data_IF_089932065454
#
_entry.id   IF_089932065454
#
_cell.length_a   1.000
_cell.length_b   1.000
_cell.length_c   1.000
_cell.angle_alpha   90.00
_cell.angle_beta   90.00
_cell.angle_gamma   90.00
#
_symmetry.space_group_name_H-M   'P 1'
#
loop_
_entity.id
_entity.type
_entity.pdbx_description
1 polymer ?
#
# COMPACT_ATOMS: atom_id res chain seq x y z
N UNK A 1 6.36 -12.72 -9.57
CA UNK A 1 6.29 -12.97 -8.40
C UNK A 1 7.12 -12.96 -7.52
N UNK A 2 7.98 -13.81 -7.90
CA UNK A 2 9.68 -13.29 -6.86
C UNK A 2 9.62 -11.96 -6.22
N UNK A 3 10.05 -11.06 -7.21
CA UNK A 3 10.01 -9.63 -6.44
C UNK A 3 8.91 -9.16 -5.42
N UNK A 4 7.79 -9.77 -6.13
CA UNK A 4 6.43 -9.28 -5.44
C UNK A 4 6.62 -9.89 -4.11
N UNK A 5 6.58 -11.61 -3.91
CA UNK A 5 6.93 -11.89 -2.56
C UNK A 5 7.63 -11.27 -1.68
N UNK A 6 8.69 -10.75 -2.17
CA UNK A 6 10.10 -10.57 -1.42
C UNK A 6 9.79 -9.02 -0.74
N UNK A 7 9.07 -8.25 -1.55
CA UNK A 7 8.44 -6.46 -1.53
C UNK A 7 7.39 -6.97 -0.44
N UNK A 8 6.32 -7.96 -0.50
CA UNK A 8 5.30 -8.47 0.43
C UNK A 8 5.95 -8.46 2.19
N UNK A 9 7.10 -9.75 1.69
CA UNK A 9 7.74 -9.76 2.85
C UNK A 9 8.32 -8.50 4.12
N UNK A 10 8.62 -7.03 2.96
CA UNK A 10 9.29 -6.23 4.09
C UNK A 10 8.19 -5.26 4.20
N UNK A 11 6.95 -5.59 3.60
CA UNK A 11 5.82 -4.85 3.76
C UNK A 11 5.25 -5.22 5.42
N UNK A 12 5.21 -6.82 5.67
CA UNK A 12 4.87 -8.03 6.52
C UNK A 12 5.59 -7.36 7.49
N UNK A 13 6.84 -6.59 7.60
CA UNK A 13 7.58 -6.29 8.87
C UNK A 13 7.04 -4.76 9.11
N UNK A 14 7.22 -4.23 8.05
CA UNK A 14 7.14 -2.21 8.46
C UNK A 14 5.84 -2.30 8.51
N UNK A 15 4.82 -2.33 7.89
CA UNK A 15 3.36 -2.09 8.08
C UNK A 15 2.60 -1.65 9.45
N UNK A 16 2.96 -3.25 9.93
CA UNK A 16 2.54 -3.60 11.28
C UNK A 16 2.06 -2.76 12.44
N UNK A 17 3.26 -1.88 12.72
CA UNK A 17 3.87 -1.21 13.86
C UNK A 17 3.09 0.22 13.24
N UNK A 18 3.47 0.67 11.81
CA UNK A 18 2.82 1.87 11.89
C UNK A 18 1.54 1.48 11.60
N UNK A 19 0.43 0.84 11.29
CA UNK A 19 -0.55 0.26 11.53
C UNK A 19 -1.18 0.62 12.85
N UNK A 20 -0.36 0.31 13.98
CA UNK A 20 -0.99 0.00 15.12
C UNK A 20 -0.64 1.28 15.31
N UNK A 21 0.41 2.11 15.60
CA UNK A 21 1.02 3.41 15.99
C UNK A 21 -0.66 4.32 15.12
N UNK A 22 -1.18 3.81 13.86
CA UNK A 22 -1.75 5.17 13.46
C UNK A 22 -3.64 4.44 14.28
N UNK A 23 -3.50 3.61 14.27
CA UNK A 23 -4.87 3.28 14.89
C UNK A 23 -5.34 3.36 16.47
N UNK A 24 -4.07 3.73 17.08
CA UNK A 24 -3.58 4.06 19.10
C UNK A 24 -4.04 2.92 19.23
N UNK A 25 -3.48 1.72 18.71
CA UNK A 25 -2.76 0.68 19.46
C UNK A 25 -4.18 -0.73 19.45
N UNK A 26 -5.41 -0.18 18.54
CA UNK A 26 -6.49 -0.92 18.81
C UNK A 26 -6.43 -2.33 17.69
N UNK A 27 -5.37 -2.12 16.59
CA UNK A 27 -5.69 -2.92 15.60
C UNK A 27 -4.99 -3.37 15.16
N UNK A 28 -4.75 -4.83 14.67
CA UNK A 28 -3.86 -5.46 13.96
C UNK A 28 -3.70 -6.01 12.61
N UNK A 29 -2.89 -5.20 11.94
CA UNK A 29 -2.58 -5.32 10.66
C UNK A 29 -1.60 -6.50 10.31
N UNK A 30 -2.66 -7.62 9.35
CA UNK A 30 -1.65 -8.76 8.55
C UNK A 30 -1.43 -8.51 7.42
N UNK A 31 -0.88 -8.97 6.37
CA UNK A 31 -0.48 -8.89 5.02
C UNK A 31 -0.61 -10.85 5.05
N UNK A 32 -1.30 -10.92 3.36
CA UNK A 32 -0.50 -11.88 2.88
C UNK A 32 -0.86 -12.04 1.35
N UNK A 33 0.56 -12.80 0.94
CA UNK A 33 0.70 -12.33 -0.89
C UNK A 33 0.12 -13.77 -1.68
N UNK A 34 -0.55 -13.69 -2.16
CA UNK A 34 -1.79 -15.32 -2.45
C UNK A 34 -0.97 -15.26 -3.89
N UNK A 35 -0.99 -15.92 -4.71
CA UNK A 35 -0.82 -16.34 -6.13
C UNK A 35 -2.02 -17.07 -6.59
N UNK A 36 -2.20 -17.00 -7.81
CA UNK A 36 -3.43 -17.56 -8.57
C UNK A 36 -2.92 -18.84 -9.21
N UNK A 37 -1.61 -18.89 -9.38
CA UNK A 37 -1.05 -19.97 -9.66
C UNK A 37 -0.83 -21.13 -8.90
N UNK A 38 -1.61 -20.53 -7.52
CA UNK A 38 -0.81 -21.64 -6.50
C UNK A 38 0.81 -21.81 -6.09
N UNK A 39 1.65 -21.46 -6.46
CA UNK A 39 2.90 -21.49 -6.27
C UNK A 39 3.02 -21.65 -4.69
N UNK A 40 3.93 -22.83 -4.11
CA UNK A 40 3.51 -23.50 -2.94
C UNK A 40 4.86 -22.21 -2.13
N UNK A 41 6.03 -21.73 -3.02
CA UNK A 41 6.71 -20.61 -2.46
C UNK A 41 6.93 -19.53 -3.72
N UNK A 42 6.14 -18.82 -3.48
CA UNK A 42 6.51 -17.43 -3.90
C UNK A 42 7.62 -16.85 -3.67
N UNK A 43 8.61 -17.35 -2.83
CA UNK A 43 9.83 -16.54 -2.47
C UNK A 43 10.92 -17.17 -3.08
N UNK A 44 10.41 -18.64 -3.79
CA UNK A 44 11.99 -19.10 -4.93
C UNK A 44 12.46 -18.07 -5.81
N UNK A 45 13.19 -18.96 -6.34
CA UNK A 45 14.22 -18.22 -7.37
C UNK A 45 13.28 -18.52 -8.48
N UNK A 46 13.38 -17.15 -9.71
CA UNK A 46 12.38 -17.25 -11.04
C UNK A 46 12.57 -18.41 -11.49
N UNK A 47 14.12 -19.08 -11.88
CA UNK A 47 14.81 -20.73 -12.49
C UNK A 47 13.46 -21.79 -12.21
N UNK A 48 13.19 -21.74 -10.76
CA UNK A 48 12.34 -22.85 -10.05
C UNK A 48 10.65 -22.43 -10.38
N UNK A 49 10.55 -21.19 -10.52
CA UNK A 49 8.81 -20.82 -10.38
C UNK A 49 8.61 -20.60 -12.12
N UNK A 50 9.62 -20.40 -12.46
CA UNK A 50 8.82 -20.74 -14.30
C UNK A 50 8.39 -21.81 -15.18
N UNK A 51 9.19 -23.01 -14.11
CA UNK A 51 7.91 -24.20 -14.70
C UNK A 51 6.60 -24.19 -14.13
N UNK A 52 6.51 -23.63 -12.71
CA UNK A 52 5.15 -24.10 -12.08
C UNK A 52 4.04 -22.81 -12.84
N UNK A 53 4.33 -22.08 -13.55
CA UNK A 53 3.97 -20.87 -13.85
C UNK A 53 3.48 -21.45 -15.78
N UNK A 54 4.25 -22.02 -16.32
CA UNK A 54 4.16 -22.52 -17.68
C UNK A 54 3.14 -23.79 -17.51
N UNK A 55 3.51 -24.66 -16.43
CA UNK A 55 2.38 -25.50 -16.41
C UNK A 55 1.32 -25.87 -15.95
N UNK A 56 0.92 -24.10 -15.51
CA UNK A 56 -0.39 -23.45 -15.13
C UNK A 56 -0.91 -23.16 -15.84
N UNK A 57 -0.21 -22.46 -17.26
CA UNK A 57 -0.63 -21.58 -18.30
C UNK A 57 -1.07 -22.68 -19.42
N UNK A 58 -0.20 -24.04 -19.53
CA UNK A 58 -0.87 -25.34 -20.03
C UNK A 58 -1.87 -25.79 -19.79
N UNK A 59 -2.23 -25.73 -18.36
CA UNK A 59 -3.45 -26.52 -18.06
C UNK A 59 -4.66 -25.34 -18.48
N UNK A 60 -4.75 -24.01 -18.28
CA UNK A 60 -5.32 -23.12 -18.31
C UNK A 60 -5.91 -22.51 -19.72
N UNK A 61 -4.76 -23.14 -20.88
CA UNK A 61 -4.95 -22.71 -22.10
C UNK A 61 -6.14 -22.77 -22.53
N UNK A 62 -6.83 -23.49 -22.51
CA UNK A 62 -8.44 -23.37 -22.94
C UNK A 62 -8.95 -22.60 -22.66
N UNK A 63 -9.10 -22.14 -21.55
CA UNK A 63 -9.99 -21.08 -20.63
C UNK A 63 -10.04 -20.13 -21.17
N UNK A 64 -8.32 -19.65 -21.27
CA UNK A 64 -7.74 -18.06 -21.66
C UNK A 64 -8.37 -18.03 -22.91
N UNK A 65 -8.25 -18.69 -24.26
CA UNK A 65 -8.96 -19.10 -25.65
C UNK A 65 -10.45 -18.22 -24.99
N UNK A 66 -10.90 -19.30 -24.03
CA UNK A 66 -12.56 -19.11 -24.50
C UNK A 66 -13.12 -17.57 -23.73
N UNK A 67 -12.13 -17.43 -22.53
CA UNK A 67 -12.39 -16.28 -21.91
C UNK A 67 -11.92 -14.99 -22.60
N UNK A 68 -10.75 -15.14 -23.63
CA UNK A 68 -10.18 -14.37 -24.43
C UNK A 68 -9.31 -13.02 -23.21
N UNK A 69 -9.10 -13.94 -22.23
CA UNK A 69 -8.55 -13.22 -20.93
C UNK A 69 -7.08 -14.00 -20.77
N UNK A 70 -5.58 -13.61 -20.15
CA UNK A 70 -4.35 -14.46 -19.60
C UNK A 70 -5.39 -14.70 -17.97
N UNK A 71 -4.85 -16.21 -17.71
CA UNK A 71 -5.21 -16.50 -16.30
C UNK A 71 -4.08 -16.65 -15.38
N UNK A 72 -3.41 -16.92 -15.82
CA UNK A 72 -1.92 -17.40 -15.56
C UNK A 72 -0.75 -15.91 -15.45
N UNK A 73 -0.54 -16.04 -14.63
CA UNK A 73 0.97 -14.25 -14.21
C UNK A 73 0.22 -13.77 -12.96
N UNK A 74 1.22 -12.37 -12.62
CA UNK A 74 1.26 -12.29 -11.40
C UNK A 74 0.28 -11.14 -11.56
N UNK A 75 -0.50 -10.20 -12.31
CA UNK A 75 -1.59 -9.76 -12.86
C UNK A 75 -2.65 -10.13 -12.45
N UNK A 76 -2.91 -11.46 -11.58
CA UNK A 76 -3.91 -11.99 -10.90
C UNK A 76 -3.93 -12.36 -9.72
N UNK A 77 -2.05 -11.93 -8.96
CA UNK A 77 -1.87 -12.55 -7.87
C UNK A 77 -2.37 -11.05 -6.68
N UNK A 78 -2.82 -11.56 -5.71
CA UNK A 78 -3.03 -10.47 -4.81
C UNK A 78 -2.69 -10.15 -3.56
N UNK A 79 -2.72 -9.29 -2.41
CA UNK A 79 -2.44 -9.29 -1.15
C UNK A 79 -4.17 -8.78 -0.24
N UNK A 80 -4.03 -9.83 0.01
CA UNK A 80 -4.84 -9.66 1.23
C UNK A 80 -4.37 -9.33 2.76
N UNK A 81 -5.24 -8.15 2.90
CA UNK A 81 -5.15 -7.58 4.34
C UNK A 81 -5.91 -7.55 5.60
N UNK A 82 -5.91 -8.03 6.20
CA UNK A 82 -6.48 -8.67 7.37
C UNK A 82 -6.31 -7.60 8.55
N UNK A 83 -7.80 -7.18 9.02
CA UNK A 83 -7.09 -6.27 10.47
C UNK A 83 -7.75 -6.68 11.64
N UNK A 84 -7.40 -7.02 12.83
CA UNK A 84 -7.72 -8.03 13.66
C UNK A 84 -8.20 -9.52 13.04
N UNK A 85 -7.32 -10.33 12.00
CA UNK A 85 -7.73 -10.92 11.53
C UNK A 85 -9.27 -11.37 10.86
N UNK A 86 -9.62 -10.35 10.52
CA UNK A 86 -10.85 -10.38 9.56
C UNK A 86 -10.23 -9.66 8.27
N UNK A 87 -10.74 -9.77 6.72
CA UNK A 87 -10.42 -9.37 5.70
C UNK A 87 -10.95 -8.15 5.55
N UNK A 88 -9.82 -7.10 5.72
CA UNK A 88 -10.06 -5.70 5.50
C UNK A 88 -11.18 -5.04 4.00
N UNK A 89 -10.82 -6.10 3.17
CA UNK A 89 -11.61 -5.75 1.93
C UNK A 89 -13.49 -6.16 2.35
N UNK A 90 -13.19 -7.28 2.95
CA UNK A 90 -14.79 -7.55 3.26
C UNK A 90 -15.42 -6.65 4.68
N UNK A 91 -14.81 -6.99 5.65
CA UNK A 91 -15.31 -6.74 6.93
C UNK A 91 -14.61 -5.08 7.67
N UNK A 92 -13.56 -4.80 6.93
CA UNK A 92 -13.23 -3.44 7.01
C UNK A 92 -13.58 -2.67 7.18
N UNK A 93 -13.60 -1.11 8.17
CA UNK A 93 -14.44 0.43 7.98
C UNK A 93 -13.93 0.74 7.56
N UNK A 94 -14.57 2.00 6.72
CA UNK A 94 -14.13 2.93 5.73
C UNK A 94 -12.73 3.40 6.06
N UNK A 95 -13.13 3.81 7.88
CA UNK A 95 -11.91 4.61 8.01
C UNK A 95 -10.34 3.21 8.57
N UNK A 96 -11.15 2.14 8.94
CA UNK A 96 -9.72 1.36 9.18
C UNK A 96 -9.48 0.43 7.73
N UNK A 97 -10.17 1.01 6.16
CA UNK A 97 -9.52 0.35 5.08
C UNK A 97 -8.55 1.73 4.39
N UNK A 98 -8.91 2.87 5.14
CA UNK A 98 -8.14 4.08 4.85
C UNK A 98 -6.68 3.91 5.15
N UNK A 99 -6.83 3.59 6.76
CA UNK A 99 -5.86 3.55 7.64
C UNK A 99 -5.10 2.47 7.21
N UNK A 100 -5.41 1.47 6.69
CA UNK A 100 -4.91 0.27 6.46
C UNK A 100 -4.29 0.78 5.29
N UNK A 101 -4.08 1.21 4.02
CA UNK A 101 -3.63 1.72 2.55
C UNK A 101 -2.58 3.04 3.06
N UNK A 102 -2.71 3.53 3.85
CA UNK A 102 -1.82 4.99 4.34
C UNK A 102 -0.96 4.27 5.23
N UNK A 103 -1.03 3.11 6.06
CA UNK A 103 -0.17 2.41 6.51
C UNK A 103 0.97 1.53 5.58
N UNK A 104 0.54 1.15 4.76
CA UNK A 104 1.09 0.01 3.85
C UNK A 104 1.98 1.57 2.56
N UNK A 105 1.77 2.48 2.15
CA UNK A 105 2.18 3.74 1.86
C UNK A 105 3.53 4.04 2.54
N UNK A 106 3.01 4.48 3.57
CA UNK A 106 4.17 5.29 4.41
C UNK A 106 4.95 4.02 4.99
N UNK A 107 4.58 2.31 4.99
CA UNK A 107 5.82 1.36 5.08
C UNK A 107 6.86 1.54 3.68
N UNK A 108 5.78 1.23 2.63
CA UNK A 108 6.37 1.81 1.09
C UNK A 108 7.69 2.27 1.25
N UNK A 109 7.09 3.77 1.83
CA UNK A 109 8.31 4.93 1.81
C UNK A 109 9.82 4.43 2.45
N UNK A 110 9.38 4.32 3.80
CA UNK A 110 10.32 4.06 4.76
C UNK A 110 11.49 2.50 3.81
N UNK A 111 10.71 1.69 3.33
CA UNK A 111 11.12 0.44 2.70
C UNK A 111 12.33 1.11 1.65
N UNK A 112 11.85 2.00 1.06
CA UNK A 112 12.78 2.77 -0.11
C UNK A 112 13.45 3.43 0.24
N UNK A 113 13.48 4.40 1.18
CA UNK A 113 14.64 5.08 1.72
C UNK A 113 16.05 4.30 2.52
N UNK A 114 15.26 3.07 2.87
CA UNK A 114 16.24 1.80 2.85
C UNK A 114 17.11 1.15 2.00
N UNK A 115 16.51 1.38 1.13
CA UNK A 115 17.55 0.54 0.38
C UNK A 115 17.68 1.78 -1.01
N UNK A 116 17.68 2.82 -0.58
CA UNK A 116 18.08 3.70 -1.49
C UNK A 116 19.19 4.77 -0.93
N UNK A 117 18.88 4.70 0.33
CA UNK A 117 19.39 5.79 1.13
C UNK A 117 18.56 7.09 1.26
N UNK A 118 17.65 7.78 -0.11
CA UNK A 118 16.65 8.59 -0.52
C UNK A 118 15.08 8.46 -0.06
N UNK A 119 14.65 9.54 0.15
CA UNK A 119 13.69 9.62 0.72
C UNK A 119 13.04 10.12 -1.00
N UNK A 120 11.35 9.11 -0.98
CA UNK A 120 10.53 9.09 -2.25
C UNK A 120 10.37 10.17 -1.74
N UNK A 121 9.64 11.29 -3.22
CA UNK A 121 8.64 12.10 -2.95
C UNK A 121 7.27 11.28 -2.81
N UNK A 122 6.48 11.46 -2.05
CA UNK A 122 5.60 11.24 -1.23
C UNK A 122 4.32 12.49 -1.84
N UNK A 123 3.15 11.89 -2.70
CA UNK A 123 1.74 12.72 -2.98
C UNK A 123 0.47 12.39 -2.47
N UNK A 124 0.11 13.32 -1.65
CA UNK A 124 -1.33 12.89 -0.59
C UNK A 124 -2.46 13.79 -0.71
N UNK A 125 -3.28 13.04 -1.99
CA UNK A 125 -4.22 13.63 -2.98
C UNK A 125 -4.93 13.69 -1.66
N UNK A 126 -6.17 14.79 -1.26
CA UNK A 126 -7.62 15.23 -0.48
C UNK A 126 -7.56 13.79 0.64
N UNK A 127 -6.08 13.47 1.36
CA UNK A 127 -5.64 12.21 2.07
C UNK A 127 -6.46 12.81 3.50
N UNK A 128 -6.48 14.21 4.07
CA UNK A 128 -6.38 14.98 5.34
C UNK A 128 -8.04 14.88 5.55
N UNK A 129 -8.38 15.41 4.38
CA UNK A 129 -10.17 15.63 4.67
C UNK A 129 -10.77 14.27 5.12
N UNK A 130 -10.61 12.79 4.94
CA UNK A 130 -10.98 11.59 5.38
C UNK A 130 -10.16 11.24 6.28
N UNK A 131 -9.41 11.90 7.23
CA UNK A 131 -9.15 11.58 8.51
C UNK A 131 -9.54 12.49 9.69
N UNK A 132 -9.72 11.91 10.73
CA UNK A 132 -9.99 12.68 12.23
C UNK A 132 -8.67 13.19 12.65
N UNK A 133 -8.80 13.93 13.45
CA UNK A 133 -7.24 15.26 13.97
C UNK A 133 -6.53 14.29 14.53
N UNK A 134 -6.65 13.56 14.92
CA UNK A 134 -5.74 12.44 15.91
C UNK A 134 -4.79 11.50 14.41
N UNK A 135 -5.73 11.31 13.45
CA UNK A 135 -5.03 10.71 12.39
C UNK A 135 -3.98 11.25 11.24
N UNK A 136 -4.80 12.90 11.51
CA UNK A 136 -3.77 13.64 10.86
C UNK A 136 -2.57 14.07 11.41
N UNK A 137 -2.40 14.40 12.40
CA UNK A 137 -1.38 14.65 13.54
C UNK A 137 -0.82 13.62 13.29
N UNK A 138 -0.83 12.46 13.16
CA UNK A 138 -0.22 11.16 13.39
C UNK A 138 0.35 11.43 11.86
N UNK A 139 -0.24 11.37 10.85
CA UNK A 139 0.43 11.81 9.30
C UNK A 139 1.52 12.66 9.02
N UNK A 140 0.94 13.80 9.75
CA UNK A 140 2.00 15.12 9.74
C UNK A 140 3.15 14.80 10.05
N UNK A 141 3.42 14.45 11.75
CA UNK A 141 4.18 13.81 12.20
C UNK A 141 5.55 13.10 11.28
N UNK A 142 4.91 11.80 10.89
CA UNK A 142 5.34 11.18 10.07
C UNK A 142 6.32 11.18 8.93
N UNK A 143 5.51 12.31 8.09
CA UNK A 143 5.87 12.78 7.04
C UNK A 143 7.23 13.63 7.04
N UNK A 144 8.10 13.77 7.91
CA UNK A 144 9.76 14.43 8.19
C UNK A 144 10.66 13.26 7.14
N UNK A 145 11.33 14.36 6.77
CA UNK A 145 12.26 14.08 5.51
C UNK A 145 11.39 13.83 3.81
N UNK A 146 12.53 14.26 3.19
CA UNK A 146 12.15 13.92 2.07
C UNK A 146 11.00 15.52 1.18
N UNK A 147 10.69 15.34 -0.23
CA UNK A 147 9.36 16.32 -0.45
C UNK A 147 8.54 15.42 -0.68
N UNK A 148 7.01 16.20 0.30
CA UNK A 148 6.11 15.82 0.08
C UNK A 148 5.15 17.13 -0.18
N UNK A 149 4.15 16.27 -1.47
CA UNK A 149 3.26 17.00 -1.82
C UNK A 149 1.77 16.50 -1.13
N UNK A 150 1.28 17.65 -0.30
CA UNK A 150 -0.25 17.25 -0.05
C UNK A 150 -1.27 17.91 -0.48
N UNK A 151 -2.04 17.68 -1.10
CA UNK A 151 -3.33 18.89 -1.66
C UNK A 151 -4.89 18.50 -0.53
N UNK A 152 -5.11 19.51 -0.46
CA UNK A 152 -6.41 19.84 0.73
C UNK A 152 -7.65 20.83 0.30
N UNK A 153 -8.58 20.70 0.37
CA UNK A 153 -9.82 21.79 0.48
C UNK A 153 -9.91 22.68 1.75
N UNK A 154 -9.06 22.19 2.83
CA UNK A 154 -9.42 22.84 4.19
C UNK A 154 -8.06 23.22 4.71
N UNK A 155 -7.40 24.76 5.14
CA UNK A 155 -6.02 24.78 4.89
C UNK A 155 -6.00 24.89 6.89
N UNK A 156 -6.91 24.89 7.74
CA UNK A 156 -7.07 24.40 8.66
C UNK A 156 -6.30 22.70 9.58
N UNK A 157 -6.82 22.04 8.17
CA UNK A 157 -6.40 21.00 8.01
C UNK A 157 -4.78 20.89 8.06
N UNK A 158 -3.80 21.77 8.20
CA UNK A 158 -2.70 21.73 7.65
C UNK A 158 -1.58 22.70 8.82
N UNK A 159 -2.62 22.87 9.83
CA UNK A 159 -2.16 23.65 10.85
C UNK A 159 -0.72 22.92 11.81
N UNK A 160 -0.77 21.45 11.23
CA UNK A 160 -0.24 20.68 12.49
C UNK A 160 1.40 20.77 11.73
N UNK A 161 1.04 21.46 10.01
CA UNK A 161 2.22 21.18 9.40
C UNK A 161 3.80 22.15 9.45
N UNK A 162 4.77 21.88 10.80
CA UNK A 162 5.85 22.58 10.96
C UNK A 162 6.89 22.66 9.43
N UNK A 163 6.71 23.76 9.14
CA UNK A 163 7.16 24.42 7.36
C UNK A 163 6.25 23.93 6.26
N UNK A 164 7.35 24.33 5.41
CA UNK A 164 6.43 24.22 3.72
C UNK A 164 6.45 25.14 3.31
N UNK A 165 5.69 25.17 2.14
CA UNK A 165 5.05 26.19 1.46
C UNK A 165 3.78 25.86 0.65
N UNK A 166 2.57 26.99 1.43
CA UNK A 166 1.26 26.91 1.00
C UNK A 166 1.05 27.42 -0.12
N UNK A 167 0.50 26.90 -1.30
CA UNK A 167 -0.56 27.28 -2.79
C UNK A 167 -1.65 27.15 -2.74
N UNK A 168 -2.26 28.35 -3.13
CA UNK A 168 -3.69 28.59 -3.25
C UNK A 168 -4.21 28.26 -4.90
N UNK A 169 -5.03 27.62 -4.99
CA UNK A 169 -5.32 27.21 -6.09
C UNK A 169 -7.02 27.76 -6.38
N UNK A 170 -7.22 28.74 -7.49
CA UNK A 170 -9.00 29.22 -7.52
C UNK A 170 -8.62 29.12 -8.99
N UNK A 171 -9.73 28.55 -9.31
CA UNK A 171 -10.24 28.69 -11.08
C UNK A 171 -8.92 27.91 -12.31
N UNK A 172 -8.26 27.14 -12.09
CA UNK A 172 -6.73 26.88 -12.25
C UNK A 172 -5.73 27.51 -12.19
N UNK A 173 -5.97 28.20 -11.36
CA UNK A 173 -4.47 29.66 -11.13
C UNK A 173 -3.79 29.41 -9.70
N UNK A 174 -2.53 29.47 -9.34
CA UNK A 174 -2.29 29.90 -8.14
C UNK A 174 -2.92 31.60 -8.09
N UNK A 175 -3.01 31.83 -6.86
CA UNK A 175 -3.14 32.80 -6.15
C UNK A 175 -2.11 33.19 -5.14
#
# INVERSE_FOLDING_TARGET
>A
IHYRAHFVKRLQEAAPPIHRDFSGGGEELSLTYTTVSNIPDPLASPKELLPLLLDHQARHKQAELDSRQCLSGPHKDDLLVDINGLSAKTYGSQGQTRTAALSLKLAQREIFQAETEEWPVLLLDDVLSELDSRRQAFILNRIRGGQVFITCCEEEKLEGLEGGKAFHVQGGSLI
#
